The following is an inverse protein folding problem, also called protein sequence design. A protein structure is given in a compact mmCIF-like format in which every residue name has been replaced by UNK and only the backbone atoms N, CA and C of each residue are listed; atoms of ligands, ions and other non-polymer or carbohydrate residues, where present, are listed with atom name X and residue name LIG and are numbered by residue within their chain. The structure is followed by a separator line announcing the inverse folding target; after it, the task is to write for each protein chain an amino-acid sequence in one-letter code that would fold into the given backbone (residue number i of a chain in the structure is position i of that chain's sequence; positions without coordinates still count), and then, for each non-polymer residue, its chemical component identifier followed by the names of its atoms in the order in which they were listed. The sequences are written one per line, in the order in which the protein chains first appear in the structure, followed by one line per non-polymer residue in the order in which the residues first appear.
data_IF_009377167741
#
_entry.id   IF_009377167741
#
_cell.length_a   1.000
_cell.length_b   1.000
_cell.length_c   1.000
_cell.angle_alpha   90.00
_cell.angle_beta   90.00
_cell.angle_gamma   90.00
#
_symmetry.space_group_name_H-M   'P 1'
#
loop_
_entity.id
_entity.type
_entity.pdbx_description
1 polymer ?
#
# COMPACT_ATOMS: atom_id res chain seq x y z
N UNK A 1 -4.51 7.28 -12.27
CA UNK A 1 -3.66 6.33 -11.90
C UNK A 1 -4.08 5.24 -10.52
N UNK A 2 -3.30 3.83 -10.67
CA UNK A 2 -3.75 2.99 -9.76
C UNK A 2 -3.59 3.82 -8.21
N UNK A 3 -2.32 4.10 -8.10
CA UNK A 3 -1.63 4.84 -6.94
C UNK A 3 -2.69 5.65 -6.57
N UNK A 4 -3.06 6.72 -7.07
CA UNK A 4 -4.33 7.48 -6.42
C UNK A 4 -5.16 7.65 -6.20
N UNK A 5 -6.07 6.53 -7.14
CA UNK A 5 -6.84 5.45 -6.71
C UNK A 5 -7.05 5.09 -5.47
N UNK A 6 -5.67 4.20 -5.11
CA UNK A 6 -6.01 3.86 -3.91
C UNK A 6 -5.41 5.00 -2.62
N UNK A 7 -5.20 6.17 -3.12
CA UNK A 7 -5.17 7.45 -2.28
C UNK A 7 -6.24 7.96 -1.72
N UNK A 8 -6.96 7.79 -2.62
CA UNK A 8 -8.52 8.29 -2.75
C UNK A 8 -9.21 7.15 -1.93
N UNK A 9 -8.98 5.81 -1.92
CA UNK A 9 -9.89 4.85 -1.34
C UNK A 9 -9.60 5.13 0.25
N UNK A 10 -8.33 5.23 0.62
CA UNK A 10 -7.87 5.35 1.75
C UNK A 10 -7.84 6.35 2.81
N UNK A 11 -8.22 7.74 1.66
CA UNK A 11 -9.24 9.10 2.37
C UNK A 11 -10.76 8.72 2.73
N UNK A 12 -11.24 7.83 2.04
CA UNK A 12 -12.61 7.48 2.27
C UNK A 12 -12.68 6.62 3.61
N UNK A 13 -11.47 5.53 3.64
CA UNK A 13 -11.60 4.96 4.71
C UNK A 13 -11.57 5.62 5.63
N UNK A 14 -10.55 6.31 5.86
CA UNK A 14 -10.17 7.63 7.00
C UNK A 14 -11.65 8.49 7.34
N UNK A 15 -11.96 9.13 6.68
CA UNK A 15 -13.23 9.26 6.81
C UNK A 15 -14.48 8.96 7.40
N UNK A 16 -14.29 7.58 7.13
CA UNK A 16 -15.27 6.32 7.87
C UNK A 16 -14.92 6.27 9.11
N UNK A 17 -14.09 6.40 9.37
CA UNK A 17 -13.59 5.68 10.50
C UNK A 17 -13.08 4.80 10.41
N UNK A 18 -12.62 3.76 9.03
CA UNK A 18 -12.27 2.24 9.15
C UNK A 18 -10.79 2.20 9.68
N UNK A 19 -10.19 3.34 8.96
CA UNK A 19 -8.43 3.30 9.14
C UNK A 19 -8.11 4.69 9.93
N UNK A 20 -6.90 4.57 10.64
CA UNK A 20 -6.22 5.64 11.10
C UNK A 20 -5.47 6.80 10.63
N UNK A 21 -5.05 6.06 9.46
CA UNK A 21 -4.18 6.82 8.65
C UNK A 21 -4.33 7.29 7.26
N UNK A 22 -3.74 8.74 7.30
CA UNK A 22 -4.45 9.26 5.66
C UNK A 22 -3.23 9.57 4.75
N UNK A 23 -3.61 8.96 3.62
CA UNK A 23 -2.83 9.31 2.30
C UNK A 23 -2.50 10.76 1.68
N UNK A 24 -1.45 11.46 2.06
CA UNK A 24 -1.36 12.23 1.43
C UNK A 24 -0.80 12.82 0.01
N UNK A 25 -0.92 13.87 -0.87
CA UNK A 25 -0.38 13.69 -2.16
C UNK A 25 1.37 13.54 -1.99
N UNK A 26 1.99 14.12 -1.08
CA UNK A 26 3.56 13.55 -0.94
C UNK A 26 3.38 11.79 -0.45
N UNK A 27 2.79 11.40 0.27
CA UNK A 27 2.75 10.04 0.19
C UNK A 27 2.96 9.59 -0.66
N UNK A 28 1.64 9.41 -2.01
CA UNK A 28 2.05 9.12 -3.33
C UNK A 28 3.38 9.79 -4.31
N UNK A 29 3.68 10.64 -3.84
CA UNK A 29 4.72 10.78 -4.88
C UNK A 29 5.76 9.75 -3.88
N UNK A 30 5.95 10.08 -2.75
CA UNK A 30 7.42 9.01 -1.86
C UNK A 30 7.22 7.55 -2.54
N UNK A 31 5.73 6.92 -2.62
CA UNK A 31 5.47 5.38 -2.86
C UNK A 31 6.01 5.26 -4.61
N UNK A 32 5.27 6.59 -5.42
CA UNK A 32 6.18 6.36 -6.58
C UNK A 32 7.20 5.89 -6.86
N UNK A 33 8.53 6.72 -6.23
CA UNK A 33 9.65 7.12 -6.00
C UNK A 33 10.51 5.90 -5.52
N UNK A 34 9.90 4.96 -4.11
CA UNK A 34 10.03 3.83 -3.82
C UNK A 34 9.63 2.77 -4.91
N UNK A 35 8.63 2.60 -5.39
CA UNK A 35 8.26 1.48 -6.08
C UNK A 35 9.03 1.64 -7.51
N UNK A 36 9.86 2.73 -8.28
CA UNK A 36 11.23 3.02 -8.94
C UNK A 36 12.49 2.18 -8.39
N UNK A 37 12.64 2.75 -7.00
CA UNK A 37 13.97 2.25 -6.06
C UNK A 37 13.63 0.96 -6.35
N UNK A 38 12.82 0.11 -5.74
CA UNK A 38 12.63 -1.31 -5.20
C UNK A 38 12.19 -2.18 -6.81
N UNK A 39 12.40 -1.15 -7.85
CA UNK A 39 11.64 -2.01 -9.09
C UNK A 39 9.95 -3.07 -8.80
N UNK A 40 9.29 -2.18 -7.73
CA UNK A 40 8.09 -3.37 -7.14
C UNK A 40 6.89 -2.28 -6.21
N UNK A 41 5.67 -1.62 -7.06
CA UNK A 41 4.83 -1.15 -6.63
C UNK A 41 4.24 -1.82 -5.16
N UNK A 42 3.98 -3.10 -4.90
CA UNK A 42 4.21 -3.23 -3.57
C UNK A 42 5.19 -3.15 -2.90
N UNK A 43 6.01 -3.66 -2.69
CA UNK A 43 6.91 -3.30 -1.96
C UNK A 43 7.44 -1.71 -1.69
N UNK A 44 7.39 -0.53 -2.42
CA UNK A 44 7.11 0.52 -2.29
C UNK A 44 6.00 0.73 -1.70
N UNK A 45 5.06 0.35 -1.98
CA UNK A 45 3.33 0.65 -1.20
C UNK A 45 3.94 0.43 0.29
N UNK A 46 4.41 -0.69 0.41
CA UNK A 46 4.56 -1.42 1.75
C UNK A 46 5.37 -0.58 2.91
N UNK A 47 6.86 -0.02 2.35
CA UNK A 47 7.89 1.09 3.43
C UNK A 47 7.10 2.10 3.24
N UNK A 48 6.18 2.69 2.26
CA UNK A 48 5.88 3.84 2.43
C UNK A 48 4.66 4.20 3.11
N UNK A 49 3.60 3.26 3.53
CA UNK A 49 1.97 3.44 3.77
C UNK A 49 1.53 2.45 4.60
N UNK A 50 1.88 1.06 4.24
CA UNK A 50 1.60 -0.25 4.95
C UNK A 50 1.86 -0.16 6.16
N UNK A 51 2.96 -0.47 6.44
CA UNK A 51 4.24 -0.36 7.60
C UNK A 51 3.75 0.83 8.78
N UNK A 52 3.17 1.96 7.97
CA UNK A 52 2.78 2.79 9.22
C UNK A 52 1.26 2.66 9.34
N UNK A 53 0.48 1.77 9.03
CA UNK A 53 -1.32 1.61 9.62
C UNK A 53 -0.96 1.21 10.99
N UNK A 54 -1.70 1.00 11.62
CA UNK A 54 -1.85 -0.06 12.59
C UNK A 54 -2.04 -1.84 12.40
N UNK A 55 -1.98 -2.57 12.97
CA UNK A 55 -1.44 -3.99 12.51
C UNK A 55 -2.87 -4.54 12.16
N UNK A 56 -4.11 -4.44 12.87
CA UNK A 56 -5.71 -4.48 13.20
C UNK A 56 -6.27 -3.52 11.57
N UNK A 57 -5.86 -2.61 10.69
CA UNK A 57 -6.10 -1.48 9.93
C UNK A 57 -5.38 -2.64 8.59
N UNK A 58 -4.04 -3.10 8.76
CA UNK A 58 -3.56 -3.51 7.41
C UNK A 58 -4.17 -4.46 6.51
N UNK A 59 -5.07 -5.28 7.26
CA UNK A 59 -6.38 -5.97 5.92
C UNK A 59 -7.42 -4.87 5.27
N UNK A 60 -7.68 -4.33 6.04
CA UNK A 60 -8.58 -2.79 5.23
C UNK A 60 -7.95 -2.35 4.62
N UNK A 61 -6.16 -1.81 4.58
CA UNK A 61 -5.90 -0.74 3.61
C UNK A 61 -5.04 -2.03 2.17
N UNK A 62 -5.04 -3.12 2.93
CA UNK A 62 -4.69 -3.90 1.51
C UNK A 62 -5.82 -4.13 0.21
N UNK A 63 -7.19 -4.56 1.24
CA UNK A 63 -8.64 -4.53 0.25
C UNK A 63 -8.18 -2.85 -0.55
N UNK A 64 -7.81 -2.46 0.10
CA UNK A 64 -8.03 -1.06 -0.90
C UNK A 64 -7.13 -1.41 -2.01
N UNK A 65 -5.95 -1.47 -1.75
CA UNK A 65 -4.51 -1.64 -2.83
C UNK A 65 -5.21 -2.46 -3.70
N UNK A 66 -5.90 -4.00 -3.25
CA UNK A 66 -6.19 -5.19 -4.24
C UNK A 66 -7.39 -4.48 -5.34
N UNK A 67 -8.61 -3.36 -4.88
CA UNK A 67 -9.52 -3.22 -5.54
C UNK A 67 -8.28 -2.10 -6.51
N UNK A 68 -8.12 -1.94 -6.61
CA UNK A 68 -7.32 -0.33 -7.51
C UNK A 68 -6.25 -0.88 -8.63
N UNK A 69 -5.47 -2.04 -7.61
CA UNK A 69 -4.50 -2.68 -8.89
C UNK A 69 -4.88 -4.25 -9.21
N UNK A 70 -5.78 -4.87 -8.64
CA UNK A 70 -6.28 -6.51 -9.20
C UNK A 70 -5.50 -6.96 -8.27
N UNK A 71 -4.14 -6.77 -7.19
CA UNK A 71 -3.07 -7.49 -7.07
C UNK A 71 -3.53 -7.72 -5.38
N UNK A 72 -2.97 -8.66 -4.46
CA UNK A 72 -3.08 -8.83 -3.39
C UNK A 72 -1.58 -8.41 -3.02
N UNK A 73 -1.45 -8.01 -1.70
CA UNK A 73 -0.16 -7.45 -1.25
C UNK A 73 0.09 -8.90 -0.18
N UNK A 74 1.45 -9.38 -1.11
CA UNK A 74 2.15 -10.65 -0.31
C UNK A 74 2.20 -9.88 1.16
N UNK A 75 1.63 -10.78 2.27
CA UNK A 75 1.85 -10.60 3.71
C UNK A 75 4.00 -11.43 3.84
N UNK A 76 4.58 -10.43 4.17
CA UNK A 76 6.11 -10.37 5.30
C UNK A 76 6.83 -11.46 4.59
N UNK A 77 6.50 -12.27 4.11
CA UNK A 77 7.68 -13.75 3.34
C UNK A 77 7.74 -13.03 1.59
N UNK A 78 8.97 -12.60 1.98
CA UNK A 78 9.53 -12.96 0.45
C UNK A 78 9.82 -14.07 0.49
N UNK A 79 9.23 -14.85 -0.28
CA UNK A 79 9.57 -16.20 -0.94
C UNK A 79 11.20 -16.38 -0.90
N UNK A 80 12.54 -16.26 0.02
CA UNK A 80 13.76 -16.98 -0.88
C UNK A 80 13.22 -17.80 -2.03
N UNK A 81 13.47 -17.77 -2.68
CA UNK A 81 13.19 -18.92 -4.18
C UNK A 81 14.73 -19.02 -4.31
N UNK A 82 14.78 -20.38 -3.88
CA UNK A 82 16.67 -20.76 -3.24
C UNK A 82 16.85 -21.17 -5.37
N UNK A 83 17.68 -19.96 -5.70
CA UNK A 83 18.12 -20.90 -7.21
C UNK A 83 18.66 -21.77 -7.19
N UNK A 84 18.06 -22.40 -7.60
CA UNK A 84 18.04 -23.96 -8.30
C UNK A 84 19.45 -23.92 -9.46
#
# INVERSE_FOLDING_TARGET
SAMVATAELTRTGFVAGDISTVMSPRTVITWAENAEIFESIPVGFRVTFLNKCDEVERSTVAEYYQRCFGTELEDGVIAVTPTQ
#
